data_IF_920969381719
#
_entry.id   IF_920969381719
#
_cell.length_a   1.000
_cell.length_b   1.000
_cell.length_c   1.000
_cell.angle_alpha   90.00
_cell.angle_beta   90.00
_cell.angle_gamma   90.00
#
_symmetry.space_group_name_H-M   'P 1'
#
loop_
_entity.id
_entity.type
_entity.pdbx_description
1 polymer ?
#
# COMPACT_ATOMS: atom_id res chain seq x y z
N UNK A 1 2.13 15.99 13.94
CA UNK A 1 1.32 15.63 13.27
C UNK A 1 1.81 14.61 12.45
N UNK A 2 1.34 13.24 12.16
CA UNK A 2 1.44 11.94 11.78
C UNK A 2 1.40 12.52 10.38
N UNK A 3 2.60 12.02 9.77
CA UNK A 3 2.73 11.76 8.35
C UNK A 3 1.82 11.20 7.24
N UNK A 4 1.12 11.58 6.41
CA UNK A 4 0.04 11.41 5.65
C UNK A 4 0.51 10.51 4.21
N UNK A 5 0.55 9.47 3.57
CA UNK A 5 0.96 8.26 3.20
C UNK A 5 0.72 7.78 2.01
N UNK A 6 0.81 8.14 0.68
CA UNK A 6 -0.65 7.59 -0.64
C UNK A 6 0.54 6.29 -0.39
N UNK A 7 -0.42 5.03 -0.49
CA UNK A 7 0.31 3.75 -1.09
C UNK A 7 -1.09 3.66 -2.21
N UNK A 8 0.17 3.35 -3.64
CA UNK A 8 -0.62 2.48 -4.55
C UNK A 8 -0.46 1.41 -4.93
N UNK A 9 -1.95 0.67 -5.11
CA UNK A 9 -1.24 -0.84 -5.26
C UNK A 9 -2.25 -1.14 -7.25
N UNK A 10 -1.65 -2.37 -6.95
CA UNK A 10 -2.37 -2.90 -9.06
C UNK A 10 -3.10 -3.92 -8.90
N UNK A 11 -3.47 -4.26 -7.71
CA UNK A 11 -3.85 -5.39 -7.36
C UNK A 11 -3.56 -6.34 -6.79
N UNK A 12 -3.93 -8.07 -5.95
CA UNK A 12 -3.90 -8.51 -4.92
C UNK A 12 -2.87 -10.03 -5.71
N UNK A 13 -1.96 -9.71 -6.14
CA UNK A 13 -1.15 -11.01 -6.76
C UNK A 13 0.17 -10.43 -7.21
N UNK A 14 1.20 -11.71 -7.47
CA UNK A 14 2.71 -11.08 -7.87
C UNK A 14 2.25 -11.37 -9.66
N UNK A 15 1.54 -11.93 -9.84
CA UNK A 15 1.27 -12.46 -11.60
C UNK A 15 0.10 -11.33 -12.05
N UNK A 16 -0.56 -10.45 -11.32
CA UNK A 16 -1.87 -10.15 -11.76
C UNK A 16 -2.22 -9.32 -10.68
N UNK A 17 -1.20 -8.18 -10.17
CA UNK A 17 -1.48 -7.22 -9.21
C UNK A 17 -0.24 -6.50 -8.42
N UNK A 18 -0.31 -6.05 -7.24
CA UNK A 18 0.79 -5.77 -6.21
C UNK A 18 1.06 -7.42 -5.77
N UNK A 19 2.31 -7.26 -5.62
CA UNK A 19 2.87 -8.80 -4.93
C UNK A 19 3.29 -8.26 -3.39
N UNK A 20 1.85 -9.54 -2.59
CA UNK A 20 1.65 -9.57 -1.19
C UNK A 20 2.82 -8.98 -0.17
N UNK A 21 3.84 -9.57 0.04
CA UNK A 21 4.82 -9.34 1.01
C UNK A 21 5.12 -8.55 1.17
N UNK A 22 5.82 -7.28 -0.22
CA UNK A 22 6.09 -6.29 -0.44
C UNK A 22 5.31 -5.00 -0.20
N UNK A 23 3.91 -5.69 -0.46
CA UNK A 23 2.86 -4.16 0.20
C UNK A 23 2.68 -4.58 1.45
N UNK A 24 2.32 -5.43 2.29
CA UNK A 24 2.24 -5.15 3.44
C UNK A 24 3.28 -5.37 4.41
N UNK A 25 4.77 -5.27 3.94
CA UNK A 25 5.57 -5.00 4.59
C UNK A 25 5.91 -3.70 4.66
N UNK A 26 5.80 -3.32 3.54
CA UNK A 26 5.86 -1.75 3.19
C UNK A 26 4.65 -1.04 4.30
N UNK A 27 3.68 -1.78 4.21
CA UNK A 27 2.10 -1.08 5.06
C UNK A 27 2.74 -0.99 6.49
N UNK A 28 3.41 -2.18 7.10
CA UNK A 28 3.83 -2.08 8.13
C UNK A 28 4.86 -1.39 8.72
N UNK A 29 5.69 -1.09 7.60
CA UNK A 29 7.07 0.10 8.57
C UNK A 29 6.29 1.26 8.17
N UNK A 30 4.92 1.49 7.74
CA UNK A 30 4.27 2.94 7.77
C UNK A 30 3.76 3.27 9.13
N UNK A 31 2.91 1.85 8.75
CA UNK A 31 2.07 2.11 10.24
C UNK A 31 3.37 1.88 11.74
N UNK A 32 4.38 1.45 11.56
CA UNK A 32 5.07 1.31 12.84
C UNK A 32 5.72 2.54 12.74
N UNK A 33 6.02 3.84 11.71
CA UNK A 33 6.44 4.93 11.69
C UNK A 33 5.25 6.05 12.09
N UNK A 34 4.28 5.57 12.71
CA UNK A 34 3.29 6.50 13.24
C UNK A 34 2.57 7.09 12.12
N UNK A 35 2.66 6.45 10.83
CA UNK A 35 1.89 7.47 9.57
C UNK A 35 0.44 6.76 9.41
N UNK A 36 -0.53 7.64 8.89
CA UNK A 36 -1.55 7.45 8.14
C UNK A 36 -1.45 7.34 7.01
N UNK A 37 -1.87 6.37 6.76
CA UNK A 37 -1.84 5.54 5.15
C UNK A 37 -2.98 6.04 4.67
N UNK A 38 -3.43 5.62 2.77
CA UNK A 38 -4.28 6.00 2.09
C UNK A 38 -4.34 5.44 1.33
N UNK A 39 -4.83 3.55 0.94
CA UNK A 39 -4.63 3.13 0.12
C UNK A 39 -5.03 3.64 -1.36
N UNK A 40 -4.80 3.32 -2.72
CA UNK A 40 -5.45 3.58 -3.47
C UNK A 40 -4.95 2.58 -4.60
N UNK A 41 -6.26 2.15 -5.66
CA UNK A 41 -5.87 1.83 -7.31
C UNK A 41 -6.55 2.33 -7.94
N UNK A 42 -5.89 1.90 -9.12
CA UNK A 42 -6.31 2.83 -10.46
C UNK A 42 -7.93 2.10 -10.57
N UNK A 43 -8.85 1.91 -11.05
CA UNK A 43 -10.14 1.95 -11.49
C UNK A 43 -10.24 2.23 -13.08
N UNK A 44 -10.40 0.26 -13.82
CA UNK A 44 -9.68 0.08 -14.61
C UNK A 44 -10.83 -0.87 -15.00
N UNK A 45 -11.17 -0.86 -16.32
CA UNK A 45 -12.33 -2.18 -16.61
C UNK A 45 -11.83 -3.66 -16.57
#
# INVERSE_FOLDING_TARGET
MSPKIGVVLSGCGVFDGAEIHESVIAMLALDRAGATMVCMAPNVD
#
